data_IF_236148651657
#
_entry.id   IF_236148651657
#
_cell.length_a   1.000
_cell.length_b   1.000
_cell.length_c   1.000
_cell.angle_alpha   90.00
_cell.angle_beta   90.00
_cell.angle_gamma   90.00
#
_symmetry.space_group_name_H-M   'P 1'
#
loop_
_entity.id
_entity.type
_entity.pdbx_description
1 polymer ?
#
# COMPACT_ATOMS: atom_id res chain seq x y z
N UNK A 1 -6.90 6.35 -6.52
CA UNK A 1 -7.61 5.83 -7.05
C UNK A 1 -6.93 4.83 -9.01
N UNK A 2 -5.79 5.18 -8.99
CA UNK A 2 -4.35 4.27 -8.95
C UNK A 2 -4.25 3.14 -8.16
N UNK A 3 -4.47 3.20 -6.76
CA UNK A 3 -4.19 2.13 -5.69
C UNK A 3 -5.44 1.42 -6.01
N UNK A 4 -6.23 1.25 -6.60
CA UNK A 4 -7.37 0.09 -6.30
C UNK A 4 -7.18 -0.22 -8.16
N UNK A 5 -6.72 0.33 -8.73
CA UNK A 5 -6.75 -0.20 -10.65
C UNK A 5 -5.12 -1.22 -10.55
N UNK A 6 -4.43 -0.59 -9.20
CA UNK A 6 -3.39 -1.35 -9.05
C UNK A 6 -3.25 -2.53 -8.07
N UNK A 7 -3.96 -2.34 -7.34
CA UNK A 7 -4.56 -3.91 -6.47
C UNK A 7 -5.01 -4.70 -7.34
N UNK A 8 -6.30 -4.13 -8.37
CA UNK A 8 -6.64 -5.04 -9.50
C UNK A 8 -5.45 -5.98 -10.32
N UNK A 9 -4.54 -4.71 -10.31
CA UNK A 9 -3.80 -5.25 -11.75
C UNK A 9 -2.84 -6.35 -10.99
N UNK A 10 -2.42 -6.65 -9.55
CA UNK A 10 -1.61 -7.94 -9.06
C UNK A 10 -2.10 -9.36 -9.12
N UNK A 11 -1.85 -9.77 -9.54
CA UNK A 11 -1.62 -11.41 -9.40
C UNK A 11 -1.96 -11.92 -8.24
N UNK A 12 -0.82 -11.31 -7.03
CA UNK A 12 -0.38 -11.77 -5.97
C UNK A 12 -1.46 -11.32 -4.88
N UNK A 13 -3.07 -11.66 -5.15
CA UNK A 13 -4.05 -11.12 -4.38
C UNK A 13 -5.17 -12.19 -4.38
N UNK A 14 -5.98 -11.97 -3.29
CA UNK A 14 -7.46 -12.87 -3.33
C UNK A 14 -8.10 -12.05 -4.02
N UNK A 15 -9.37 -12.53 -4.75
CA UNK A 15 -10.53 -12.45 -5.31
C UNK A 15 -10.91 -11.70 -4.52
N UNK A 16 -11.91 -10.46 -5.27
CA UNK A 16 -12.34 -9.44 -4.98
C UNK A 16 -14.10 -9.27 -5.38
N UNK A 17 -14.53 -9.24 -4.51
CA UNK A 17 -16.41 -8.83 -5.07
C UNK A 17 -16.50 -7.06 -4.88
N UNK A 18 -16.59 -6.45 -6.08
CA UNK A 18 -16.71 -5.20 -6.22
C UNK A 18 -18.51 -5.24 -6.38
N UNK A 19 -18.94 -4.28 -5.40
CA UNK A 19 -20.72 -4.04 -4.89
C UNK A 19 -21.12 -2.28 -5.48
N UNK A 20 -21.61 -1.79 -6.38
CA UNK A 20 -21.92 -0.31 -6.33
C UNK A 20 -22.63 -0.54 -5.09
N UNK A 21 -22.71 0.67 -4.29
CA UNK A 21 -24.04 1.21 -3.02
C UNK A 21 -24.46 1.71 -3.53
N UNK A 22 -26.10 1.74 -3.41
CA UNK A 22 -27.15 2.44 -3.94
C UNK A 22 -28.17 2.35 -3.16
N UNK A 23 -28.71 0.82 -2.84
CA UNK A 23 -29.52 0.51 -1.85
C UNK A 23 -29.32 0.03 -0.68
N UNK A 24 -30.32 -0.31 0.18
CA UNK A 24 -30.42 -0.66 1.29
C UNK A 24 -30.05 -2.19 1.12
N UNK A 25 -30.42 -2.91 0.32
CA UNK A 25 -29.99 -4.37 0.17
C UNK A 25 -28.70 -4.46 -0.84
N UNK A 26 -28.26 -3.67 -1.00
CA UNK A 26 -26.88 -3.32 -1.71
C UNK A 26 -25.82 -3.34 -0.41
N UNK A 27 -26.09 -2.72 0.65
CA UNK A 27 -25.23 -2.04 1.91
C UNK A 27 -25.22 -3.50 2.41
N UNK A 28 -26.53 -3.90 2.81
CA UNK A 28 -26.78 -5.29 3.44
C UNK A 28 -26.25 -6.73 3.15
N UNK A 29 -25.77 -6.94 1.75
CA UNK A 29 -25.19 -7.52 0.92
C UNK A 29 -23.36 -7.19 1.46
N UNK A 30 -23.15 -6.27 0.89
CA UNK A 30 -21.88 -5.90 1.17
C UNK A 30 -21.25 -6.14 2.65
N UNK A 31 -22.08 -5.65 3.73
CA UNK A 31 -22.12 -6.59 4.57
C UNK A 31 -21.67 -7.57 5.26
N UNK A 32 -22.94 -8.47 4.67
CA UNK A 32 -23.00 -9.95 5.01
C UNK A 32 -21.79 -10.25 4.12
N UNK A 33 -21.48 -10.14 3.30
CA UNK A 33 -20.22 -10.95 2.69
C UNK A 33 -18.88 -10.57 2.86
N UNK A 34 -18.92 -9.22 3.42
CA UNK A 34 -17.60 -8.77 4.06
C UNK A 34 -17.32 -9.74 5.26
N UNK A 35 -17.77 -9.71 6.20
CA UNK A 35 -18.19 -10.71 7.42
C UNK A 35 -18.37 -12.23 7.54
N UNK A 36 -18.84 -12.63 6.08
CA UNK A 36 -19.23 -14.02 6.14
C UNK A 36 -17.83 -14.99 5.31
N UNK A 37 -17.51 -13.93 3.79
CA UNK A 37 -16.66 -14.44 3.02
C UNK A 37 -14.95 -13.72 3.42
N UNK A 38 -14.84 -13.68 5.02
CA UNK A 38 -13.61 -12.75 5.11
C UNK A 38 -12.49 -13.98 5.01
N UNK A 39 -11.51 -13.52 4.47
CA UNK A 39 -10.37 -14.63 4.62
C UNK A 39 -10.03 -15.53 2.94
N UNK A 40 -11.49 -15.02 2.03
CA UNK A 40 -12.12 -15.72 1.07
C UNK A 40 -11.76 -15.24 -0.72
N UNK A 41 -12.24 -13.87 0.17
CA UNK A 41 -12.84 -12.86 -0.95
C UNK A 41 -12.29 -11.34 -0.34
N UNK A 42 -12.08 -10.19 -1.08
CA UNK A 42 -12.40 -8.84 -0.34
C UNK A 42 -12.96 -8.49 -1.05
N UNK A 43 -14.34 -7.89 -0.05
CA UNK A 43 -15.41 -6.95 -0.39
C UNK A 43 -15.01 -5.45 -0.62
N UNK A 44 -15.19 -5.12 -1.97
CA UNK A 44 -15.20 -3.55 -1.91
C UNK A 44 -16.32 -2.92 -2.14
N UNK A 45 -16.84 -1.68 -1.78
CA UNK A 45 -18.05 -1.00 -2.39
C UNK A 45 -17.44 -0.30 -3.12
N UNK A 46 -18.13 0.18 -3.97
CA UNK A 46 -17.86 1.30 -5.17
C UNK A 46 -19.03 2.40 -5.19
N UNK A 47 -18.83 3.51 -5.47
CA UNK A 47 -20.08 4.98 -5.60
C UNK A 47 -20.37 4.75 -6.75
N UNK A 48 -21.18 5.62 -7.60
CA UNK A 48 -20.85 5.63 -9.01
C UNK A 48 -19.94 6.08 -10.22
N UNK A 49 -19.28 7.56 -9.16
CA UNK A 49 -18.06 8.06 -9.96
C UNK A 49 -16.67 6.94 -9.81
N UNK A 50 -16.59 6.09 -9.07
CA UNK A 50 -15.33 5.28 -8.77
C UNK A 50 -15.99 4.14 -9.85
N UNK A 51 -16.73 3.54 -9.52
CA UNK A 51 -17.49 2.38 -11.03
C UNK A 51 -17.28 2.38 -12.74
N UNK A 52 -17.74 4.07 -12.71
CA UNK A 52 -17.42 4.85 -14.18
C UNK A 52 -15.89 4.79 -15.05
N UNK A 53 -15.12 4.97 -13.58
CA UNK A 53 -13.41 5.29 -13.73
C UNK A 53 -12.84 4.28 -13.73
N UNK A 54 -13.27 3.20 -12.77
CA UNK A 54 -13.11 1.97 -13.34
C UNK A 54 -13.35 0.73 -14.69
N UNK A 55 -14.77 1.26 -15.08
CA UNK A 55 -14.93 0.55 -16.44
C UNK A 55 -14.02 1.29 -17.85
N UNK A 56 -13.09 3.16 -17.48
CA UNK A 56 -12.91 3.52 -18.63
C UNK A 56 -11.19 2.67 -18.47
N UNK A 57 -10.71 2.51 -17.08
CA UNK A 57 -9.15 2.15 -16.85
C UNK A 57 -8.99 0.40 -16.87
N UNK A 58 -10.14 -0.15 -16.67
CA UNK A 58 -9.88 -1.92 -16.78
C UNK A 58 -11.47 -2.04 -17.34
N UNK A 59 -11.84 -1.52 -18.82
CA UNK A 59 -13.20 -2.20 -19.76
C UNK A 59 -13.29 -3.79 -19.33
N UNK A 60 -12.51 -4.84 -19.08
CA UNK A 60 -12.66 -6.29 -18.76
C UNK A 60 -13.72 -6.16 -16.86
N UNK A 61 -13.64 -5.17 -16.44
CA UNK A 61 -14.42 -5.28 -14.92
C UNK A 61 -15.41 -4.30 -15.11
N UNK A 62 -16.67 -4.70 -15.61
CA UNK A 62 -18.16 -3.87 -15.97
C UNK A 62 -18.81 -4.29 -14.24
N UNK A 63 -19.25 -2.85 -13.67
CA UNK A 63 -19.84 -3.38 -12.15
C UNK A 63 -21.15 -2.98 -12.66
N UNK A 64 -22.20 -3.67 -13.25
CA UNK A 64 -23.77 -3.00 -13.40
C UNK A 64 -23.97 -2.37 -12.12
N UNK A 65 -25.06 -1.07 -12.36
CA UNK A 65 -24.97 -0.22 -11.42
C UNK A 65 -26.39 -0.55 -10.50
N UNK A 66 -25.87 -0.66 -9.01
CA UNK A 66 -26.40 -1.15 -8.38
C UNK A 66 -26.21 -2.73 -8.33
N UNK A 67 -25.28 -3.22 -8.78
CA UNK A 67 -25.26 -4.99 -8.71
C UNK A 67 -23.83 -4.92 -8.24
N UNK A 68 -23.02 -6.07 -8.54
CA UNK A 68 -21.78 -6.75 -7.78
C UNK A 68 -21.34 -7.37 -9.02
N UNK A 69 -20.05 -7.56 -9.30
CA UNK A 69 -19.06 -8.64 -9.59
C UNK A 69 -17.44 -8.75 -9.32
N UNK A 70 -17.87 -10.31 -9.41
CA UNK A 70 -16.48 -11.08 -8.70
C UNK A 70 -15.33 -10.65 -9.98
N UNK A 71 -14.14 -10.53 -9.11
CA UNK A 71 -13.28 -10.16 -9.61
C UNK A 71 -12.23 -11.02 -9.48
N UNK A 72 -11.53 -12.24 -10.44
CA UNK A 72 -10.63 -13.25 -9.92
C UNK A 72 -9.48 -12.60 -9.70
N UNK A 73 -8.12 -12.96 -9.29
CA UNK A 73 -6.64 -12.74 -8.95
C UNK A 73 -6.42 -12.27 -10.50
N UNK A 74 -6.32 -13.74 -11.52
CA UNK A 74 -6.04 -13.08 -13.10
C UNK A 74 -7.65 -12.51 -13.48
N UNK A 75 -7.22 -10.71 -13.87
CA UNK A 75 -8.57 -10.43 -14.41
C UNK A 75 -9.38 -10.47 -15.97
N UNK A 76 -8.44 -11.41 -16.50
CA UNK A 76 -8.76 -12.04 -17.85
C UNK A 76 -10.23 -13.09 -17.75
N UNK A 77 -9.97 -13.95 -16.01
CA UNK A 77 -10.92 -14.73 -16.02
C UNK A 77 -12.56 -14.25 -16.09
N UNK A 78 -12.93 -14.88 -16.29
CA UNK A 78 -14.73 -14.89 -16.28
C UNK A 78 -15.14 -14.25 -15.24
N UNK A 79 -15.53 -13.57 -14.40
CA UNK A 79 -15.85 -13.16 -12.72
C UNK A 79 -17.66 -13.68 -13.04
N UNK A 80 -18.44 -13.47 -11.73
CA UNK A 80 -19.91 -13.26 -11.70
C UNK A 80 -20.28 -11.87 -11.57
N UNK A 81 -21.14 -11.81 -12.52
CA UNK A 81 -21.82 -10.43 -12.78
C UNK A 81 -23.28 -10.97 -11.74
N UNK A 82 -23.65 -9.87 -11.05
CA UNK A 82 -25.07 -10.10 -10.22
C UNK A 82 -25.98 -8.58 -10.93
N UNK A 83 -27.13 -8.11 -11.22
CA UNK A 83 -27.35 -6.99 -11.85
C UNK A 83 -28.61 -6.83 -10.20
N UNK A 84 -28.79 -5.44 -10.17
CA UNK A 84 -29.53 -4.76 -8.78
C UNK A 84 -30.71 -5.61 -9.04
N UNK A 85 -31.47 -5.55 -9.10
CA UNK A 85 -32.81 -6.98 -9.70
C UNK A 85 -32.50 -7.94 -8.95
N UNK A 86 -31.52 -8.56 -9.57
CA UNK A 86 -30.85 -10.29 -8.85
C UNK A 86 -30.81 -9.84 -7.42
N UNK A 87 -29.52 -8.77 -6.78
CA UNK A 87 -29.40 -8.81 -6.00
C UNK A 87 -30.28 -8.55 -4.82
N UNK A 88 -31.50 -7.73 -5.04
CA UNK A 88 -32.32 -7.45 -4.55
C UNK A 88 -33.01 -8.47 -4.04
N UNK A 89 -33.43 -9.50 -4.84
CA UNK A 89 -34.36 -10.48 -5.24
C UNK A 89 -33.65 -12.28 -4.20
N UNK A 90 -32.40 -11.93 -4.01
CA UNK A 90 -31.61 -12.68 -3.75
C UNK A 90 -31.50 -12.86 -2.19
N UNK A 91 -30.98 -11.16 -2.11
CA UNK A 91 -30.74 -10.50 -0.50
C UNK A 91 -29.43 -10.65 0.06
N UNK A 92 -29.02 -10.90 1.16
CA UNK A 92 -27.31 -10.41 1.44
C UNK A 92 -27.25 -12.39 1.46
N UNK A 93 -28.41 -12.98 1.74
CA UNK A 93 -27.35 -14.98 2.18
C UNK A 93 -27.72 -15.74 0.65
N UNK A 94 -28.72 -14.98 -0.03
CA UNK A 94 -29.02 -15.48 -1.63
C UNK A 94 -27.73 -15.19 -2.40
N UNK A 95 -27.17 -14.04 -2.20
CA UNK A 95 -26.04 -13.57 -2.97
C UNK A 95 -24.87 -14.40 -2.57
N UNK A 96 -24.89 -14.59 -1.52
CA UNK A 96 -24.06 -15.57 -0.47
C UNK A 96 -23.87 -16.87 -1.57
N UNK A 97 -25.00 -17.51 -1.36
CA UNK A 97 -25.19 -18.58 -1.67
C UNK A 97 -24.72 -19.01 -3.56
N UNK A 98 -24.56 -17.99 -4.28
CA UNK A 98 -24.23 -17.40 -5.70
C UNK A 98 -22.99 -17.67 -5.78
N UNK A 99 -22.22 -16.83 -4.82
CA UNK A 99 -20.64 -16.65 -5.02
C UNK A 99 -20.28 -17.71 -4.20
N UNK A 100 -20.81 -18.28 -3.10
CA UNK A 100 -20.25 -19.43 -2.47
C UNK A 100 -19.62 -21.08 -3.22
N UNK A 101 -20.65 -21.20 -4.51
CA UNK A 101 -20.16 -22.44 -5.54
C UNK A 101 -18.57 -22.30 -5.86
N UNK A 102 -18.73 -20.94 -6.11
CA UNK A 102 -17.24 -20.37 -7.21
C UNK A 102 -16.48 -20.43 -6.25
N UNK A 103 -16.28 -19.82 -4.96
CA UNK A 103 -15.37 -19.55 -4.46
C UNK A 103 -14.89 -20.65 -3.10
N UNK A 104 -15.37 -21.72 -3.26
CA UNK A 104 -15.43 -23.38 -2.30
C UNK A 104 -14.35 -23.77 -2.62
N UNK A 105 -13.76 -23.78 -4.34
CA UNK A 105 -12.52 -24.35 -4.23
C UNK A 105 -11.32 -23.44 -3.81
N UNK A 106 -11.81 -22.01 -3.43
CA UNK A 106 -10.74 -21.23 -2.85
C UNK A 106 -10.98 -21.43 -1.57
N UNK A 107 -12.10 -21.81 -1.00
CA UNK A 107 -12.15 -22.58 0.60
C UNK A 107 -11.27 -23.60 0.90
N UNK A 108 -11.58 -24.70 0.08
CA UNK A 108 -10.54 -25.41 -0.02
C UNK A 108 -9.41 -25.55 -0.01
N UNK A 109 -8.37 -24.17 -1.13
CA UNK A 109 -7.33 -24.11 -0.84
C UNK A 109 -6.53 -23.44 -0.17
N UNK A 110 -7.20 -21.75 0.21
CA UNK A 110 -6.67 -21.09 1.70
C UNK A 110 -7.30 -21.58 2.70
N UNK A 111 -7.84 -22.66 3.27
CA UNK A 111 -8.22 -23.40 3.70
C UNK A 111 -6.89 -24.56 4.28
N UNK A 112 -6.00 -24.65 3.86
CA UNK A 112 -5.29 -26.15 3.94
C UNK A 112 -6.20 -27.64 4.70
N UNK A 113 -6.87 -28.09 4.07
CA UNK A 113 -8.10 -29.21 4.70
C UNK A 113 -9.47 -28.19 5.73
N UNK A 114 -10.65 -28.57 5.48
CA UNK A 114 -11.40 -28.56 6.06
C UNK A 114 -11.65 -29.68 7.12
N UNK A 115 -11.21 -29.54 8.16
CA UNK A 115 -11.31 -30.30 9.63
C UNK A 115 -12.77 -30.78 10.17
N UNK A 116 -13.74 -29.96 9.42
CA UNK A 116 -15.24 -30.10 10.20
C UNK A 116 -16.12 -30.86 8.64
N UNK A 117 -15.07 -30.74 7.58
CA UNK A 117 -15.89 -31.97 6.98
C UNK A 117 -15.24 -32.99 6.58
N UNK A 118 -14.12 -33.23 7.39
CA UNK A 118 -13.10 -34.71 7.47
C UNK A 118 -13.78 -35.01 8.58
N UNK A 119 -13.92 -34.66 9.45
CA UNK A 119 -14.58 -35.11 10.85
C UNK A 119 -15.97 -35.79 10.75
N UNK A 120 -16.63 -34.89 9.85
CA UNK A 120 -17.87 -34.87 9.03
C UNK A 120 -18.06 -36.07 8.88
N UNK A 121 -17.09 -36.48 7.47
CA UNK A 121 -17.10 -37.83 6.80
C UNK A 121 -16.53 -39.05 7.54
N UNK A 122 -15.32 -38.19 8.47
CA UNK A 122 -14.87 -40.05 9.21
C UNK A 122 -16.39 -40.60 9.77
N UNK A 123 -16.95 -39.65 10.66
CA UNK A 123 -18.18 -39.87 11.32
C UNK A 123 -19.20 -40.43 10.63
N UNK A 124 -19.73 -40.14 8.99
CA UNK A 124 -20.26 -40.64 8.14
C UNK A 124 -20.23 -42.24 7.98
N UNK A 125 -18.55 -42.38 7.42
CA UNK A 125 -17.50 -43.60 7.32
C UNK A 125 -18.09 -44.85 8.64
N UNK A 126 -17.74 -44.33 9.94
CA UNK A 126 -17.74 -45.31 11.03
C UNK A 126 -19.28 -44.97 11.41
N UNK A 127 -20.25 -44.94 10.93
CA UNK A 127 -21.55 -45.16 10.93
C UNK A 127 -22.14 -46.17 10.18
N UNK A 128 -21.98 -46.13 8.73
CA UNK A 128 -21.56 -47.25 7.76
C UNK A 128 -20.91 -48.31 8.12
N UNK A 129 -19.92 -48.28 8.42
CA UNK A 129 -19.30 -49.53 8.79
C UNK A 129 -19.88 -50.35 10.18
N UNK A 130 -20.11 -48.98 11.16
CA UNK A 130 -21.14 -49.86 12.42
C UNK A 130 -22.55 -50.21 11.22
N UNK A 131 -23.09 -49.74 10.89
CA UNK A 131 -24.43 -50.56 10.27
C UNK A 131 -24.30 -51.71 9.06
N UNK A 132 -22.88 -52.08 8.68
CA UNK A 132 -22.69 -53.01 7.79
C UNK A 132 -22.56 -54.19 8.86
N UNK A 133 -21.50 -53.52 10.09
CA UNK A 133 -21.76 -54.66 11.09
C UNK A 133 -22.62 -55.40 11.78
N UNK A 134 -23.75 -54.41 11.93
CA UNK A 134 -25.36 -54.91 12.62
C UNK A 134 -25.71 -55.87 11.71
N UNK A 135 -25.61 -55.82 10.38
CA UNK A 135 -26.20 -56.18 9.04
C UNK A 135 -25.78 -57.78 9.44
N UNK A 136 -24.18 -57.84 9.66
CA UNK A 136 -23.37 -59.28 9.51
C UNK A 136 -23.99 -60.10 10.80
N UNK A 137 -24.43 -59.08 11.93
CA UNK A 137 -24.56 -60.14 12.87
C UNK A 137 -25.78 -60.94 12.98
N UNK A 138 -26.94 -59.78 12.12
CA UNK A 138 -28.38 -60.09 12.20
C UNK A 138 -28.31 -61.32 11.15
N UNK A 139 -27.93 -61.47 10.09
CA UNK A 139 -27.60 -62.71 8.77
C UNK A 139 -26.78 -63.55 9.56
N UNK A 140 -25.99 -63.82 10.24
CA UNK A 140 -25.63 -64.75 11.12
C UNK A 140 -26.87 -65.62 12.29
N UNK A 141 -26.91 -64.74 12.85
CA UNK A 141 -28.46 -64.74 13.83
C UNK A 141 -29.20 -65.75 13.05
N UNK A 142 -29.57 -65.04 12.35
CA UNK A 142 -30.93 -65.75 11.39
C UNK A 142 -30.34 -67.10 10.76
N UNK A 143 -29.06 -67.24 10.44
CA UNK A 143 -28.49 -68.50 9.31
C UNK A 143 -28.41 -68.16 7.57
N UNK A 144 -28.48 -66.65 7.41
CA UNK A 144 -29.00 -66.63 6.20
C UNK A 144 -27.88 -66.20 5.67
N UNK A 145 -27.48 -67.34 4.44
CA UNK A 145 -25.61 -67.41 4.14
C UNK A 145 -25.67 -66.08 3.21
N UNK A 146 -27.19 -66.20 2.35
CA UNK A 146 -26.71 -64.87 1.50
C UNK A 146 -27.07 -63.46 1.68
N UNK A 147 -27.30 -63.50 2.82
CA UNK A 147 -27.42 -61.96 3.88
C UNK A 147 -26.26 -61.81 4.00
N UNK A 148 -25.51 -62.83 4.49
CA UNK A 148 -23.86 -62.45 4.90
C UNK A 148 -23.08 -62.32 3.87
N UNK A 149 -23.09 -63.11 2.79
CA UNK A 149 -21.99 -62.99 1.87
C UNK A 149 -22.08 -61.15 1.13
N UNK A 150 -23.94 -60.69 0.94
CA UNK A 150 -23.65 -59.65 0.71
C UNK A 150 -23.26 -58.35 1.56
N UNK A 151 -23.59 -58.68 3.13
CA UNK A 151 -22.66 -57.69 3.91
C UNK A 151 -21.66 -57.90 3.85
N UNK A 152 -20.57 -59.01 3.51
CA UNK A 152 -19.09 -59.02 3.44
C UNK A 152 -18.95 -58.12 2.09
N UNK A 153 -19.63 -58.35 1.01
CA UNK A 153 -19.27 -57.91 -0.53
C UNK A 153 -19.31 -56.18 0.21
N UNK A 154 -20.28 -55.57 0.65
CA UNK A 154 -20.12 -54.31 1.19
C UNK A 154 -19.46 -53.88 1.65
N UNK A 155 -19.01 -54.42 2.56
CA UNK A 155 -17.76 -54.70 3.75
C UNK A 155 -16.73 -54.03 2.70
N UNK A 156 -16.18 -55.00 1.69
CA UNK A 156 -14.82 -55.07 1.29
C UNK A 156 -15.07 -54.07 0.05
N UNK A 157 -16.11 -53.42 -0.36
CA UNK A 157 -16.66 -52.36 -1.18
C UNK A 157 -15.72 -51.37 -0.33
N UNK A 158 -16.56 -51.21 0.90
CA UNK A 158 -15.83 -49.62 1.47
C UNK A 158 -14.54 -49.67 1.98
N UNK A 159 -14.28 -51.04 2.47
CA UNK A 159 -12.46 -51.16 2.68
C UNK A 159 -11.60 -50.56 1.69
N UNK A 160 -12.09 -50.94 0.59
CA UNK A 160 -11.32 -50.45 -1.09
C UNK A 160 -11.77 -49.06 -1.21
N UNK A 161 -12.60 -48.94 -1.00
CA UNK A 161 -12.67 -47.08 -1.52
C UNK A 161 -12.06 -46.43 -0.33
N UNK A 162 -11.94 -46.70 0.79
CA UNK A 162 -11.20 -45.77 2.11
C UNK A 162 -9.39 -46.39 1.64
N UNK A 163 -8.93 -47.41 1.14
CA UNK A 163 -7.60 -47.49 1.10
C UNK A 163 -7.14 -46.54 -0.12
N UNK A 164 -8.08 -46.46 -0.87
CA UNK A 164 -7.72 -45.50 -2.48
C UNK A 164 -8.08 -44.16 -2.16
N UNK A 165 -8.95 -43.74 -0.91
CA UNK A 165 -8.42 -42.28 -0.37
C UNK A 165 -7.87 -42.14 0.55
N UNK A 166 -7.46 -42.81 1.40
CA UNK A 166 -6.28 -43.08 1.87
C UNK A 166 -4.47 -42.68 0.94
N UNK A 167 -4.39 -43.76 0.30
CA UNK A 167 -3.75 -43.43 -1.01
C UNK A 167 -3.42 -42.42 -1.48
N UNK A 168 -4.85 -41.51 -1.92
CA UNK A 168 -4.62 -40.28 -2.53
C UNK A 168 -4.26 -39.10 -2.22
N UNK A 169 -4.77 -39.52 -0.46
CA UNK A 169 -4.33 -38.29 0.44
C UNK A 169 -2.56 -38.62 0.91
N UNK A 170 -2.34 -39.47 0.42
CA UNK A 170 -0.61 -39.80 1.11
C UNK A 170 0.14 -39.21 -0.06
N UNK A 171 -0.23 -39.57 -1.07
CA UNK A 171 0.38 -38.97 -2.66
C UNK A 171 0.35 -37.25 -2.59
N UNK A 172 -0.95 -36.62 -2.00
CA UNK A 172 -1.21 -35.46 -2.03
C UNK A 172 -0.41 -34.49 -1.36
N UNK A 173 0.37 -34.53 0.20
CA UNK A 173 0.64 -34.59 1.26
C UNK A 173 1.96 -35.01 1.09
N UNK A 174 2.81 -35.78 0.24
CA UNK A 174 3.81 -35.93 -0.37
C UNK A 174 4.25 -34.94 -1.31
N UNK A 175 3.61 -34.40 -2.44
CA UNK A 175 3.79 -33.91 -3.26
C UNK A 175 3.66 -32.36 -2.48
N UNK A 176 2.94 -32.21 -1.52
CA UNK A 176 3.36 -30.59 -0.62
C UNK A 176 4.16 -30.45 0.35
N UNK A 177 5.10 -31.86 0.72
CA UNK A 177 6.37 -31.99 1.51
C UNK A 177 7.34 -31.68 0.42
N UNK A 178 7.18 -31.84 -0.74
CA UNK A 178 8.33 -32.10 -1.54
C UNK A 178 8.54 -30.14 -2.49
N UNK A 179 7.13 -29.87 -2.18
CA UNK A 179 7.17 -28.35 -2.47
C UNK A 179 7.52 -27.37 -1.65
N UNK A 180 7.16 -27.74 -0.45
CA UNK A 180 7.96 -26.75 1.00
C UNK A 180 9.49 -26.98 1.11
N UNK A 181 9.90 -28.29 0.83
CA UNK A 181 11.60 -28.50 0.69
C UNK A 181 12.35 -27.72 -0.49
N UNK A 182 11.81 -27.72 -1.23
CA UNK A 182 12.43 -26.97 -2.70
C UNK A 182 11.97 -25.57 -2.27
N UNK A 183 10.73 -24.46 -1.82
CA UNK A 183 10.86 -23.63 -1.50
C UNK A 183 11.71 -23.04 0.11
N UNK A 184 11.82 -23.57 0.55
CA UNK A 184 13.08 -23.74 1.86
C UNK A 184 14.55 -23.73 1.41
N UNK A 185 14.56 -24.26 0.11
CA UNK A 185 16.10 -24.47 -0.20
C UNK A 185 16.07 -23.10 -1.20
N UNK A 186 15.10 -22.49 -1.94
CA UNK A 186 15.14 -21.21 -2.39
C UNK A 186 15.38 -20.12 -1.53
N UNK A 187 14.62 -20.21 -0.33
CA UNK A 187 14.79 -19.03 0.42
C UNK A 187 16.31 -19.10 1.00
N UNK A 188 16.72 -20.39 1.23
CA UNK A 188 18.57 -20.48 1.44
C UNK A 188 19.48 -20.08 0.76
N UNK A 189 19.07 -19.98 -0.52
CA UNK A 189 19.49 -19.94 -1.54
C UNK A 189 20.11 -18.08 -2.14
N UNK A 190 18.30 -17.68 -1.72
CA UNK A 190 18.20 -16.17 -2.03
C UNK A 190 19.08 -15.86 -0.84
N UNK A 191 18.86 -16.08 0.63
CA UNK A 191 19.94 -15.54 1.52
C UNK A 191 21.02 -15.62 1.41
N UNK A 192 21.94 -16.73 0.93
CA UNK A 192 23.13 -17.05 0.84
C UNK A 192 23.83 -15.67 -0.51
N UNK A 193 23.08 -15.30 -1.29
CA UNK A 193 23.06 -14.61 -2.69
C UNK A 193 22.87 -13.23 -1.95
N UNK A 194 21.87 -12.84 -1.45
CA UNK A 194 21.97 -11.42 -0.35
C UNK A 194 23.31 -11.31 0.02
N UNK A 195 23.46 -11.74 1.11
CA UNK A 195 24.67 -12.28 1.95
C UNK A 195 25.70 -11.75 1.49
N UNK A 196 26.18 -12.27 0.03
CA UNK A 196 27.10 -12.86 -0.99
C UNK A 196 27.25 -10.89 -1.08
N UNK A 197 26.14 -10.44 -2.06
CA UNK A 197 25.92 -9.05 -2.62
C UNK A 197 26.29 -8.25 -2.00
N UNK A 198 25.49 -8.31 -0.07
CA UNK A 198 26.35 -7.36 0.61
C UNK A 198 27.47 -7.04 1.10
N UNK A 199 28.09 -8.81 1.05
CA UNK A 199 29.60 -8.81 1.53
C UNK A 199 30.26 -7.87 0.89
N UNK A 200 29.78 -8.06 -0.89
CA UNK A 200 30.97 -7.18 -2.19
C UNK A 200 30.79 -5.96 -2.29
N UNK A 201 29.75 -5.40 -1.76
CA UNK A 201 29.04 -4.01 -1.99
C UNK A 201 29.48 -3.24 -0.73
N UNK A 202 29.87 -3.99 0.58
CA UNK A 202 30.52 -3.34 2.02
C UNK A 202 32.01 -3.30 1.36
N UNK A 203 32.75 -4.51 0.71
CA UNK A 203 33.90 -4.34 0.42
C UNK A 203 34.20 -3.48 -0.86
N UNK A 204 33.11 -3.14 -1.51
CA UNK A 204 33.55 -1.78 -2.64
C UNK A 204 33.60 -0.48 -1.99
N UNK A 205 32.62 -0.62 -0.53
CA UNK A 205 32.58 0.69 -0.34
C UNK A 205 33.71 1.26 0.96
N UNK A 206 33.98 -0.30 1.36
CA UNK A 206 35.76 -0.05 1.75
C UNK A 206 36.98 0.20 1.38
N UNK A 207 36.82 -0.48 -0.15
CA UNK A 207 38.26 0.16 -1.39
C UNK A 207 37.96 1.14 -1.22
N UNK A 208 36.67 2.01 -1.83
CA UNK A 208 36.49 3.10 -2.55
C UNK A 208 37.12 4.16 -1.55
N UNK A 209 38.67 5.13 -2.62
CA UNK A 209 39.27 6.09 -1.82
C UNK A 209 37.52 7.07 -1.61
N UNK A 210 38.03 7.26 -0.25
CA UNK A 210 36.78 8.32 -0.43
C UNK A 210 37.36 9.87 -0.88
N UNK A 211 37.39 9.88 -2.25
CA UNK A 211 37.01 11.29 -3.12
C UNK A 211 35.81 11.50 -2.28
N UNK A 212 36.44 12.47 -0.93
CA UNK A 212 35.85 13.87 -0.17
C UNK A 212 34.87 14.68 -1.66
N UNK A 213 34.05 14.25 -2.04
CA UNK A 213 33.12 14.92 -2.90
C UNK A 213 32.63 15.97 -2.11
N UNK A 214 32.83 16.53 -1.53
CA UNK A 214 32.13 17.88 -1.14
C UNK A 214 30.81 18.04 -1.43
N UNK A 215 29.94 17.81 -0.80
CA UNK A 215 28.36 17.42 -0.57
C UNK A 215 27.59 19.21 -1.69
N UNK A 216 28.72 20.26 -1.04
CA UNK A 216 28.21 22.05 -1.32
C UNK A 216 29.10 21.83 -2.45
N UNK A 217 30.07 21.02 -3.62
CA UNK A 217 30.80 21.66 -4.69
C UNK A 217 29.68 21.25 -5.79
N UNK A 218 28.56 20.85 -6.26
CA UNK A 218 27.41 20.10 -7.09
C UNK A 218 26.48 20.56 -7.07
N UNK A 219 25.96 21.90 -6.67
CA UNK A 219 24.58 22.20 -6.08
C UNK A 219 23.87 22.33 -7.56
N UNK A 220 23.17 21.58 -8.47
CA UNK A 220 22.52 22.48 -9.41
C UNK A 220 21.86 23.52 -9.28
N UNK A 221 22.17 24.68 -10.56
CA UNK A 221 21.51 25.92 -10.42
C UNK A 221 20.23 26.40 -10.80
N UNK A 222 19.21 26.76 -9.84
CA UNK A 222 17.62 27.32 -10.48
C UNK A 222 17.59 27.89 -11.71
N UNK A 223 16.52 27.39 -12.88
CA UNK A 223 16.48 27.90 -13.80
C UNK A 223 14.63 28.66 -13.73
N UNK A 224 14.62 29.74 -13.91
CA UNK A 224 13.48 30.26 -13.85
C UNK A 224 12.26 29.44 -14.78
N UNK A 225 11.02 29.42 -14.02
CA UNK A 225 9.79 28.64 -14.50
C UNK A 225 10.05 27.19 -14.69
N UNK A 226 11.19 26.59 -14.49
CA UNK A 226 11.38 25.13 -14.62
C UNK A 226 11.11 23.97 -12.95
N UNK A 227 11.78 23.17 -13.44
CA UNK A 227 11.80 22.48 -12.39
C UNK A 227 12.81 22.29 -11.35
N UNK A 228 12.49 22.47 -9.57
CA UNK A 228 13.45 22.94 -9.06
C UNK A 228 13.97 21.70 -8.41
N UNK A 229 13.34 20.46 -8.73
CA UNK A 229 13.42 19.63 -7.40
C UNK A 229 15.20 18.87 -7.66
N UNK A 230 16.09 18.85 -8.84
CA UNK A 230 17.41 18.64 -8.90
C UNK A 230 17.76 19.14 -7.59
N UNK A 231 18.17 20.77 -7.99
CA UNK A 231 18.67 21.84 -7.10
C UNK A 231 18.47 21.49 -5.54
N UNK A 232 16.76 21.41 -4.93
CA UNK A 232 15.96 21.03 -3.87
C UNK A 232 16.47 19.35 -3.48
N UNK A 233 16.64 18.63 -4.05
CA UNK A 233 16.98 16.81 -3.59
C UNK A 233 18.88 17.19 -3.00
N UNK A 234 19.35 17.85 -4.11
CA UNK A 234 20.75 18.28 -4.07
C UNK A 234 21.18 18.81 -2.30
N UNK A 235 20.04 19.79 -2.22
CA UNK A 235 20.39 20.96 -0.68
C UNK A 235 20.31 19.95 0.27
N UNK A 236 18.60 19.36 0.06
CA UNK A 236 18.48 18.06 1.36
C UNK A 236 19.88 17.37 1.43
N UNK A 237 20.77 16.56 0.48
CA UNK A 237 21.53 16.04 0.89
C UNK A 237 22.17 16.57 1.38
N UNK A 238 22.81 17.74 0.64
CA UNK A 238 23.98 18.26 1.20
C UNK A 238 23.77 18.88 2.90
N UNK A 239 22.67 19.00 3.22
CA UNK A 239 22.05 19.12 4.27
C UNK A 239 21.90 18.32 5.57
N UNK A 240 22.11 17.08 5.13
CA UNK A 240 21.59 15.73 6.00
C UNK A 240 20.38 15.83 6.46
N UNK A 241 19.09 16.31 5.49
CA UNK A 241 17.58 16.46 5.57
C UNK A 241 17.62 17.32 6.78
N UNK A 242 18.45 18.09 7.21
CA UNK A 242 18.22 19.48 7.98
C UNK A 242 17.48 20.30 7.62
N UNK A 243 17.49 20.40 6.59
CA UNK A 243 16.34 21.16 5.17
C UNK A 243 15.65 20.12 4.31
N UNK A 244 13.96 20.86 4.41
CA UNK A 244 13.46 19.95 3.46
C UNK A 244 12.30 20.97 2.60
N UNK A 245 12.35 20.58 1.27
CA UNK A 245 11.40 21.58 0.45
C UNK A 245 9.51 20.88 0.07
N UNK A 246 8.70 21.58 0.37
CA UNK A 246 7.51 21.49 -0.03
C UNK A 246 7.05 21.31 -1.28
N UNK A 247 6.07 20.11 -1.85
CA UNK A 247 5.47 20.36 -2.87
C UNK A 247 5.02 21.82 -3.40
N UNK A 248 4.27 22.77 -2.56
CA UNK A 248 4.06 23.83 -2.67
C UNK A 248 5.44 25.11 -3.11
N UNK A 249 6.42 24.32 -2.41
CA UNK A 249 7.98 25.76 -2.98
C UNK A 249 8.02 25.09 -4.54
N UNK A 250 7.81 23.91 -4.46
CA UNK A 250 8.19 23.03 -5.74
C UNK A 250 7.16 24.25 -6.84
N UNK A 251 5.85 23.81 -6.51
CA UNK A 251 4.89 24.52 -7.00
C UNK A 251 5.16 26.23 -7.78
N UNK A 252 5.56 27.13 -6.16
CA UNK A 252 5.78 28.51 -6.70
C UNK A 252 6.83 28.54 -7.21
N UNK A 253 7.84 27.78 -7.50
CA UNK A 253 9.24 28.47 -8.26
C UNK A 253 8.36 28.03 -9.72
N UNK A 254 8.23 26.89 -10.40
CA UNK A 254 7.29 26.75 -11.28
C UNK A 254 6.69 27.90 -12.11
N UNK A 255 5.88 28.72 -10.88
CA UNK A 255 4.83 29.34 -11.37
C UNK A 255 5.37 31.06 -11.80
N UNK A 256 6.54 31.51 -11.52
CA UNK A 256 7.43 32.62 -12.09
C UNK A 256 8.24 32.63 -12.53
N UNK A 257 8.63 33.35 -13.95
CA UNK A 257 9.54 33.91 -13.90
C UNK A 257 10.64 34.51 -13.37
N UNK A 258 11.06 34.16 -12.23
CA UNK A 258 11.93 35.30 -11.16
C UNK A 258 13.29 35.52 -12.34
N UNK A 259 13.73 37.11 -12.25
CA UNK A 259 14.59 37.76 -13.35
C UNK A 259 15.74 36.99 -12.84
N UNK A 260 16.34 36.98 -11.05
CA UNK A 260 17.82 36.28 -10.68
C UNK A 260 17.48 35.47 -10.19
N UNK A 261 17.98 34.16 -11.00
CA UNK A 261 17.62 32.80 -10.41
C UNK A 261 18.88 32.50 -9.26
N UNK A 262 20.09 32.87 -9.93
CA UNK A 262 21.06 33.03 -9.20
C UNK A 262 20.91 32.88 -7.93
N UNK A 263 20.78 34.37 -7.53
CA UNK A 263 20.83 34.95 -5.81
C UNK A 263 19.24 34.09 -5.36
N UNK A 264 18.50 33.91 -6.47
CA UNK A 264 17.55 32.87 -5.57
C UNK A 264 18.35 31.25 -4.74
N UNK A 265 19.12 30.75 -5.92
CA UNK A 265 20.13 29.62 -5.41
C UNK A 265 21.01 29.90 -4.09
N UNK A 266 21.42 30.82 -4.37
CA UNK A 266 22.41 31.34 -3.56
C UNK A 266 21.80 31.80 -2.28
N UNK A 267 20.90 32.48 -2.01
CA UNK A 267 19.81 32.10 -0.64
C UNK A 267 19.61 31.12 -0.41
N UNK A 268 19.05 29.96 -0.93
CA UNK A 268 18.91 28.49 -0.37
C UNK A 268 20.12 27.83 0.05
N UNK A 269 21.65 27.98 -0.59
CA UNK A 269 22.46 27.33 -0.14
C UNK A 269 22.92 27.94 0.89
N UNK A 270 22.72 29.25 1.42
CA UNK A 270 22.96 29.91 2.52
C UNK A 270 22.02 29.37 3.29
N UNK A 271 20.76 29.20 3.14
CA UNK A 271 19.88 28.40 3.96
C UNK A 271 19.89 26.91 4.87
N UNK A 272 20.35 26.42 3.86
CA UNK A 272 20.80 25.38 4.14
C UNK A 272 21.94 25.04 4.71
N UNK A 273 22.98 25.41 4.24
CA UNK A 273 23.84 25.63 5.09
C UNK A 273 24.02 25.98 7.05
N UNK A 274 22.63 26.82 6.89
CA UNK A 274 22.31 27.52 8.45
C UNK A 274 21.57 26.95 8.85
N UNK A 275 20.46 25.60 8.19
CA UNK A 275 20.01 24.41 8.62
C UNK A 275 20.78 23.51 9.25
N UNK A 276 21.63 23.18 8.57
CA UNK A 276 22.70 21.85 8.98
C UNK A 276 23.95 22.68 10.25
N UNK A 277 24.49 23.36 10.08
CA UNK A 277 24.49 24.17 10.94
C UNK A 277 24.03 24.73 12.78
N UNK A 278 22.77 24.96 12.52
CA UNK A 278 21.58 24.98 13.53
C UNK A 278 21.78 23.75 14.29
N UNK A 279 21.01 22.78 13.38
CA UNK A 279 20.54 21.28 14.04
C UNK A 279 21.56 20.71 13.85
N UNK A 280 22.51 20.61 13.21
CA UNK A 280 23.71 19.37 13.34
C UNK A 280 24.25 19.59 15.01
N UNK A 281 25.29 18.23 14.98
CA UNK A 281 25.80 17.95 16.53
C UNK A 281 26.44 18.97 17.10
N UNK A 282 27.38 19.80 16.78
CA UNK A 282 27.94 20.65 16.94
C UNK A 282 27.84 22.03 17.90
N UNK A 283 28.10 22.32 19.16
CA UNK A 283 27.82 22.94 20.12
C UNK A 283 27.85 24.38 19.09
N UNK A 284 26.59 24.93 19.67
CA UNK A 284 25.72 26.16 18.59
C UNK A 284 25.57 27.32 20.03
N UNK A 285 25.89 28.76 19.68
CA UNK A 285 25.29 29.98 20.72
C UNK A 285 24.79 30.58 19.74
N UNK A 286 23.75 30.43 19.42
CA UNK A 286 22.99 31.29 18.29
C UNK A 286 22.42 32.93 18.72
N UNK A 287 22.50 32.97 20.24
CA UNK A 287 21.86 34.36 20.17
C UNK A 287 20.14 34.86 19.52
N UNK A 288 19.92 35.58 18.95
CA UNK A 288 18.70 35.97 18.38
C UNK A 288 18.85 34.98 17.02
N UNK A 289 18.15 34.52 16.60
CA UNK A 289 18.16 33.77 15.09
C UNK A 289 18.28 34.40 14.15
N UNK A 290 17.47 35.73 14.02
CA UNK A 290 17.45 36.71 12.80
C UNK A 290 19.06 37.39 12.86
N UNK A 291 19.70 37.77 13.81
CA UNK A 291 21.06 38.32 13.54
C UNK A 291 21.90 37.12 13.34
N UNK A 292 21.78 36.27 13.62
CA UNK A 292 22.54 34.67 13.76
C UNK A 292 22.66 34.44 12.23
N UNK A 293 21.26 34.48 11.37
CA UNK A 293 21.33 34.11 10.02
C UNK A 293 21.52 35.34 9.07
N UNK A 294 21.76 36.47 9.72
CA UNK A 294 21.99 37.72 8.89
C UNK A 294 23.66 37.80 9.03
N UNK A 295 24.40 36.89 10.28
CA UNK A 295 26.06 37.04 10.20
C UNK A 295 26.38 35.91 8.57
N UNK A 296 25.73 35.49 8.29
CA UNK A 296 25.43 34.44 7.38
C UNK A 296 25.63 34.84 6.30
N UNK A 297 24.83 36.09 5.85
CA UNK A 297 24.58 36.89 4.37
C UNK A 297 22.87 36.81 4.58
N UNK A 298 22.07 36.36 5.47
CA UNK A 298 20.74 36.04 5.50
C UNK A 298 19.94 36.91 5.64
N UNK A 299 18.95 38.14 5.05
CA UNK A 299 18.35 39.02 5.56
C UNK A 299 17.07 38.48 5.45
N UNK A 300 16.80 37.88 7.20
CA UNK A 300 15.56 37.09 7.40
C UNK A 300 14.79 37.61 8.33
N UNK A 301 13.25 37.97 7.85
CA UNK A 301 12.22 38.80 8.93
C UNK A 301 11.37 37.60 9.57
N UNK A 302 11.61 37.34 10.46
CA UNK A 302 10.82 36.63 11.61
C UNK A 302 9.49 36.57 11.79
N UNK A 303 8.96 37.94 11.47
CA UNK A 303 7.28 38.33 11.36
C UNK A 303 7.21 39.15 9.90
N UNK A 304 5.74 39.14 9.89
CA UNK A 304 5.03 39.50 8.72
C UNK A 304 3.66 40.39 9.38
N UNK A 305 3.55 41.75 9.33
CA UNK A 305 2.38 42.22 9.73
C UNK A 305 1.10 41.25 8.47
N UNK A 306 1.13 41.13 7.60
CA UNK A 306 0.17 41.05 6.97
C UNK A 306 0.22 39.49 6.70
N UNK A 307 1.11 38.25 6.51
CA UNK A 307 1.08 37.24 7.03
C UNK A 307 0.05 36.73 8.05
N UNK A 308 0.74 37.72 9.39
CA UNK A 308 0.49 37.72 10.89
C UNK A 308 -1.26 37.74 10.70
N UNK A 309 -1.93 38.72 10.14
CA UNK A 309 -3.58 38.89 10.04
C UNK A 309 -4.41 37.93 9.17
N UNK A 310 -3.49 37.33 7.81
CA UNK A 310 -4.36 36.30 7.55
C UNK A 310 -3.61 34.58 7.47
N UNK A 311 -5.05 34.16 8.35
CA UNK A 311 -4.55 32.86 8.59
C UNK A 311 -4.71 31.60 7.46
N UNK A 312 -5.17 32.02 6.12
CA UNK A 312 -5.18 31.16 5.15
C UNK A 312 -3.49 31.12 4.61
N UNK A 313 -2.73 32.15 4.68
CA UNK A 313 -1.59 32.29 4.60
C UNK A 313 -0.61 32.15 5.16
N UNK A 314 -1.00 31.67 6.45
CA UNK A 314 0.25 31.69 7.53
C UNK A 314 0.29 30.41 7.79
N UNK A 315 -0.39 29.91 7.79
CA UNK A 315 -0.23 28.25 8.23
C UNK A 315 -0.31 27.22 6.61
N UNK A 316 0.70 26.24 6.77
CA UNK A 316 0.73 25.36 5.85
C UNK A 316 0.59 24.10 6.60
N UNK A 317 0.50 22.65 5.79
CA UNK A 317 0.02 21.50 6.32
C UNK A 317 1.35 20.57 5.53
N UNK A 318 2.38 20.14 6.78
CA UNK A 318 3.25 19.13 5.77
C UNK A 318 3.61 18.14 7.00
N UNK A 319 3.52 16.72 6.73
CA UNK A 319 3.68 15.73 7.05
C UNK A 319 2.96 15.56 8.46
N UNK A 320 1.41 16.02 8.76
CA UNK A 320 0.97 15.79 9.34
C UNK A 320 0.09 16.67 10.46
N UNK A 321 1.55 17.69 9.84
CA UNK A 321 1.57 18.63 10.85
C UNK A 321 1.49 20.23 10.37
N UNK A 322 1.05 20.85 11.06
CA UNK A 322 0.46 23.08 10.80
C UNK A 322 1.83 23.31 10.60
N UNK A 323 2.34 24.12 9.97
CA UNK A 323 3.88 24.88 10.04
C UNK A 323 3.21 26.47 9.90
N UNK A 324 4.04 27.52 10.89
CA UNK A 324 3.71 29.21 10.53
C UNK A 324 5.28 29.03 9.66
N UNK A 325 4.64 29.97 8.30
CA UNK A 325 5.52 30.31 7.12
C UNK A 325 5.75 31.84 7.52
N UNK A 326 5.58 32.52 8.43
CA UNK A 326 5.73 33.85 9.13
C UNK A 326 7.39 33.99 8.61
N UNK A 327 8.32 33.22 8.94
CA UNK A 327 9.74 33.36 8.93
C UNK A 327 10.06 33.30 7.46
N UNK A 328 10.70 34.45 6.91
CA UNK A 328 11.07 34.35 5.53
C UNK A 328 12.24 35.74 5.10
N UNK A 329 13.13 34.63 4.16
CA UNK A 329 14.38 34.81 3.69
C UNK A 329 14.08 36.54 2.54
N UNK A 330 14.87 37.42 2.89
CA UNK A 330 14.55 38.30 1.87
C UNK A 330 15.59 38.80 0.93
N UNK A 331 15.43 37.78 -0.29
CA UNK A 331 16.25 37.55 -1.30
C UNK A 331 16.78 39.17 -2.08
N UNK A 332 15.85 39.91 -2.50
CA UNK A 332 15.88 41.07 -3.08
C UNK A 332 14.91 42.13 -2.25
N UNK A 333 14.89 43.16 -1.33
CA UNK A 333 13.72 43.73 -1.38
C UNK A 333 14.54 45.36 -1.68
N UNK A 334 13.35 46.37 -1.45
CA UNK A 334 13.01 47.34 -2.19
C UNK A 334 12.75 47.79 -3.54
N UNK A 335 12.82 46.69 -4.24
CA UNK A 335 12.85 46.92 -5.95
C UNK A 335 11.21 46.60 -6.11
N UNK A 336 10.94 46.79 -7.39
CA UNK A 336 9.46 46.28 -8.25
C UNK A 336 9.15 45.32 -7.82
N UNK A 337 7.80 45.16 -7.73
CA UNK A 337 7.00 43.69 -6.98
C UNK A 337 7.12 42.39 -7.87
N UNK A 338 7.78 42.66 -8.98
CA UNK A 338 7.90 41.83 -10.52
C UNK A 338 9.80 40.88 -9.87
N UNK A 339 10.71 41.69 -9.03
CA UNK A 339 11.58 41.38 -8.71
C UNK A 339 11.98 40.87 -7.21
N UNK A 340 10.51 41.18 -5.84
CA UNK A 340 10.66 40.85 -4.82
C UNK A 340 11.10 39.37 -4.40
N UNK A 341 12.03 38.54 -4.61
CA UNK A 341 12.51 37.48 -4.10
C UNK A 341 11.63 37.16 -2.94
N UNK A 342 11.03 36.12 -2.15
CA UNK A 342 11.07 35.82 -0.97
C UNK A 342 10.97 34.33 -0.71
N UNK A 343 11.75 33.35 0.24
CA UNK A 343 11.53 32.08 0.79
C UNK A 343 10.97 32.47 2.25
N UNK A 344 9.93 31.41 2.03
CA UNK A 344 9.48 31.55 2.99
C UNK A 344 9.45 30.05 3.90
N UNK A 345 10.02 29.64 5.28
CA UNK A 345 10.20 28.67 5.88
C UNK A 345 9.52 28.42 7.43
N UNK A 346 9.14 27.40 7.75
CA UNK A 346 9.69 27.05 9.48
C UNK A 346 10.25 26.49 9.77
N UNK A 347 10.11 26.84 11.44
CA UNK A 347 11.42 26.21 12.21
C UNK A 347 10.73 24.44 12.59
N UNK A 348 10.82 23.24 12.53
CA UNK A 348 10.61 22.18 13.15
C UNK A 348 11.77 21.83 14.11
N UNK A 349 11.67 21.98 15.16
CA UNK A 349 12.30 21.61 16.69
C UNK A 349 12.41 19.80 16.74
N UNK A 350 11.17 19.41 16.49
CA UNK A 350 10.65 18.22 16.88
C UNK A 350 11.70 17.15 15.78
N UNK A 351 11.97 17.57 14.45
CA UNK A 351 12.67 17.12 13.59
C UNK A 351 13.60 17.45 12.99
N UNK A 352 14.05 18.72 14.19
CA UNK A 352 15.40 19.15 13.99
C UNK A 352 15.68 20.03 12.29
N UNK A 353 14.79 20.21 11.83
CA UNK A 353 15.00 20.77 10.31
C UNK A 353 13.96 22.38 10.30
N UNK A 354 14.40 22.99 8.97
CA UNK A 354 13.68 23.89 8.56
C UNK A 354 13.01 23.00 7.33
N UNK A 355 11.56 23.67 7.38
CA UNK A 355 10.62 23.18 5.80
C UNK A 355 10.22 24.78 4.98
N UNK A 356 10.83 24.23 4.07
CA UNK A 356 10.63 25.32 3.14
C UNK A 356 9.54 25.29 2.48
N UNK A 357 8.73 26.13 2.28
CA UNK A 357 7.10 26.25 1.98
C UNK A 357 6.74 26.76 0.69
N UNK A 358 7.64 28.00 -0.02
CA UNK A 358 7.59 29.13 -0.48
C UNK A 358 8.86 29.76 -0.60
N UNK A 359 9.24 29.39 -2.76
CA UNK A 359 10.53 29.96 -3.19
C UNK A 359 9.95 30.30 -4.73
N UNK A 360 9.62 32.47 -4.17
CA UNK A 360 8.82 32.11 -5.70
C UNK A 360 9.05 34.36 -5.14
N UNK A 361 8.26 34.92 -5.84
CA UNK A 361 7.98 36.12 -5.68
C UNK A 361 7.32 36.66 -4.07
N UNK A 362 6.97 37.37 -3.56
CA UNK A 362 6.41 37.84 -2.46
C UNK A 362 5.03 37.26 -2.67
N UNK A 363 4.55 36.81 -1.45
CA UNK A 363 3.41 36.32 -1.65
C UNK A 363 1.94 37.04 -1.53
N UNK A 364 1.68 38.58 -1.53
CA UNK A 364 0.28 38.70 -1.56
C UNK A 364 0.68 40.33 -2.06
N UNK A 365 1.67 40.30 -2.99
CA UNK A 365 1.16 41.66 -4.26
C UNK A 365 1.20 41.29 -5.71
N UNK A 366 0.78 39.76 -6.21
CA UNK A 366 0.72 39.50 -7.24
C UNK A 366 -0.83 39.92 -7.91
#
# INVERSE_FOLDING_TARGET
>A
MDILADILSSSDRLPMILIHVRSPESWDAARLLSSRLIGLVRVITLNHATSRLLANVMPPIDVPFGGAHLVWSEVSAQGVTLRADELAALGGEGVRARFMPRLAALSALARGIDDGWRAARQAAQDEALAEVGEQILRAKEDRNVEAELAAFNSQTKQLRLQVGEWRDLAENEEIRANRFEALASEVDTARRESTYWRTQYQSLVDTAPASEIDPWSNIPRLIASTNPEATFRALEDAADEHIVFTDAASRSWKSIDYPDPEDMTLKLELLALAAAALYGDAPLVIGHLDDWLKLRGLNVAMTDDTIRKKKNIRYFDHDGTAYDQMPHVKVKDGVKPDHVGRIHFALDKDRRRLVVNHVALKLYEI
#
